data_IF_073841207484
#
_entry.id   IF_073841207484
#
_cell.length_a   1.000
_cell.length_b   1.000
_cell.length_c   1.000
_cell.angle_alpha   90.00
_cell.angle_beta   90.00
_cell.angle_gamma   90.00
#
_symmetry.space_group_name_H-M   'P 1'
#
loop_
_entity.id
_entity.type
_entity.pdbx_description
1 polymer ?
#
# COMPACT_ATOMS: atom_id res chain seq x y z
N UNK A 1 -3.64 -15.73 5.26
CA UNK A 1 -2.75 -14.98 5.47
C UNK A 1 -1.45 -15.74 4.20
N UNK A 2 -1.25 -16.57 4.00
CA UNK A 2 -0.02 -17.10 3.25
C UNK A 2 -0.30 -17.17 1.96
N UNK A 3 -1.72 -17.86 1.54
CA UNK A 3 -2.73 -17.45 0.03
C UNK A 3 -2.53 -16.12 -0.55
N UNK A 4 -2.67 -14.72 0.38
CA UNK A 4 -2.92 -13.35 -0.15
C UNK A 4 -1.68 -12.93 -0.47
N UNK A 5 -0.05 -13.03 0.37
CA UNK A 5 1.07 -13.20 -0.14
C UNK A 5 1.48 -13.71 -1.36
N UNK A 6 1.31 -15.05 -1.68
CA UNK A 6 1.70 -15.45 -2.66
C UNK A 6 0.61 -14.97 -3.93
N UNK A 7 -0.65 -14.40 -3.77
CA UNK A 7 -0.93 -13.57 -4.81
C UNK A 7 -0.98 -12.50 -5.27
N UNK A 8 0.06 -11.51 -4.25
CA UNK A 8 0.26 -10.71 -4.42
C UNK A 8 1.48 -10.18 -4.76
N UNK A 9 2.20 -11.30 -4.47
CA UNK A 9 3.69 -11.64 -4.95
C UNK A 9 3.78 -12.22 -6.39
N UNK A 10 2.97 -12.90 -6.91
CA UNK A 10 2.79 -13.25 -8.38
C UNK A 10 2.24 -12.10 -9.10
N UNK A 11 1.13 -10.74 -8.47
CA UNK A 11 0.88 -10.20 -9.28
C UNK A 11 1.71 -8.56 -9.60
N UNK A 12 2.71 -8.51 -8.58
CA UNK A 12 3.66 -7.84 -9.01
C UNK A 12 5.15 -8.50 -9.58
N UNK A 13 5.28 -9.89 -9.55
CA UNK A 13 6.60 -10.28 -9.93
C UNK A 13 7.56 -10.04 -11.27
N UNK A 14 6.39 -9.49 -12.09
CA UNK A 14 7.20 -8.54 -13.56
C UNK A 14 7.86 -7.58 -13.21
N UNK A 15 7.66 -7.03 -12.12
CA UNK A 15 8.73 -6.03 -11.43
C UNK A 15 9.91 -6.08 -10.31
N UNK A 16 9.87 -7.01 -10.38
CA UNK A 16 11.23 -7.62 -9.67
C UNK A 16 12.14 -9.00 -10.47
N UNK A 17 13.50 -8.48 -9.89
CA UNK A 17 14.49 -9.87 -10.90
C UNK A 17 14.38 -10.68 -11.03
N UNK A 18 13.79 -11.15 -9.24
CA UNK A 18 13.75 -12.58 -8.29
C UNK A 18 12.22 -12.96 -7.64
N UNK A 19 11.36 -14.30 -8.18
CA UNK A 19 10.38 -14.27 -7.63
C UNK A 19 10.17 -14.13 -6.13
N UNK A 20 11.45 -14.72 -5.60
CA UNK A 20 11.95 -14.15 -3.84
C UNK A 20 11.92 -13.17 -3.14
N UNK A 21 12.49 -11.98 -4.44
CA UNK A 21 12.45 -10.81 -4.29
C UNK A 21 11.20 -10.29 -4.09
N UNK A 22 10.03 -10.08 -5.19
CA UNK A 22 8.58 -10.17 -5.10
C UNK A 22 7.71 -10.49 -3.83
N UNK A 23 8.66 -11.78 -3.27
CA UNK A 23 7.60 -12.93 -2.23
C UNK A 23 7.60 -11.93 -0.81
N UNK A 24 9.35 -11.49 -0.92
CA UNK A 24 9.75 -10.35 0.55
C UNK A 24 9.19 -9.47 0.91
N UNK A 25 8.68 -9.09 -0.29
CA UNK A 25 8.17 -7.36 -0.62
C UNK A 25 6.52 -7.56 -0.40
N UNK A 26 6.22 -8.85 -0.69
CA UNK A 26 4.82 -9.04 -0.91
C UNK A 26 4.36 -9.22 0.96
N UNK A 27 5.44 -9.48 1.61
CA UNK A 27 5.40 -9.98 3.11
C UNK A 27 5.02 -8.71 3.63
N UNK A 28 5.88 -7.45 3.22
CA UNK A 28 5.87 -6.22 4.14
C UNK A 28 4.89 -5.58 3.67
N UNK A 29 4.40 -5.44 2.64
CA UNK A 29 3.05 -5.08 2.05
C UNK A 29 2.03 -5.80 2.66
N UNK A 30 1.79 -6.95 3.00
CA UNK A 30 0.58 -7.68 3.77
C UNK A 30 0.60 -7.28 5.46
N UNK A 31 2.01 -6.88 5.87
CA UNK A 31 1.92 -6.32 7.41
C UNK A 31 1.42 -5.06 7.28
N UNK A 32 2.21 -4.49 6.35
CA UNK A 32 1.44 -2.31 6.67
C UNK A 32 0.52 -2.45 6.36
N UNK A 33 -0.42 -3.42 5.21
CA UNK A 33 -2.07 -3.62 5.33
C UNK A 33 -2.26 -3.74 6.47
N UNK A 34 -2.31 -4.70 7.47
CA UNK A 34 -2.48 -5.16 8.73
C UNK A 34 -2.75 -4.13 9.70
N UNK A 35 -1.49 -3.71 10.16
CA UNK A 35 -1.06 -2.38 10.86
C UNK A 35 -2.32 -1.50 10.36
N UNK A 36 -1.77 -1.44 8.91
CA UNK A 36 -2.90 0.15 8.76
C UNK A 36 -4.34 -0.22 9.17
N UNK A 37 -5.21 -1.49 8.88
CA UNK A 37 -6.07 -2.22 9.43
C UNK A 37 -6.58 -1.89 10.56
N UNK A 38 -5.21 -2.22 11.52
CA UNK A 38 -5.43 -2.02 13.27
C UNK A 38 -5.58 -0.44 13.78
N UNK A 39 -4.85 0.16 12.55
CA UNK A 39 -4.19 1.52 13.28
C UNK A 39 -3.97 2.72 12.58
N UNK A 40 -2.83 3.63 13.25
CA UNK A 40 -2.23 4.59 12.65
C UNK A 40 -0.96 4.30 12.37
N UNK A 41 -0.06 4.30 11.40
CA UNK A 41 1.00 3.84 10.75
C UNK A 41 2.37 4.82 10.03
N UNK A 42 3.07 4.89 10.39
CA UNK A 42 4.19 6.04 9.78
C UNK A 42 4.93 4.56 9.10
N UNK A 43 4.95 5.01 7.87
CA UNK A 43 5.39 4.40 6.88
C UNK A 43 6.57 5.31 5.74
N UNK A 44 7.16 4.91 5.17
CA UNK A 44 7.89 5.31 3.78
C UNK A 44 7.89 4.61 2.61
N UNK A 45 7.71 5.37 1.11
CA UNK A 45 7.77 4.80 -0.13
C UNK A 45 8.19 4.84 -0.80
N UNK A 46 8.84 4.69 -1.96
CA UNK A 46 9.65 5.06 -3.24
C UNK A 46 8.56 5.53 -3.95
N UNK A 47 9.02 7.20 -4.72
CA UNK A 47 8.05 7.54 -5.86
C UNK A 47 8.42 7.15 -7.02
N UNK A 48 7.82 7.89 -8.36
CA UNK A 48 8.42 7.44 -9.48
C UNK A 48 9.57 8.37 -9.84
N UNK A 49 9.62 9.42 -9.13
CA UNK A 49 10.94 9.92 -9.37
C UNK A 49 12.08 10.05 -8.23
N UNK A 50 12.29 8.99 -7.71
CA UNK A 50 13.03 8.14 -6.81
C UNK A 50 13.37 8.50 -5.52
N UNK A 51 12.38 9.66 -5.13
CA UNK A 51 12.42 10.17 -3.59
C UNK A 51 11.21 9.27 -3.33
N UNK A 52 12.11 9.31 -1.53
CA UNK A 52 11.59 8.43 -0.42
C UNK A 52 10.36 10.05 0.13
N UNK A 53 9.18 8.87 0.36
CA UNK A 53 8.24 9.82 1.14
C UNK A 53 7.33 9.55 2.35
N UNK A 54 8.12 10.14 3.49
CA UNK A 54 7.15 9.69 4.22
C UNK A 54 5.87 9.51 4.27
N UNK A 55 4.93 8.76 5.49
CA UNK A 55 3.47 9.00 5.26
C UNK A 55 2.58 8.76 6.51
N UNK A 56 1.80 9.23 6.95
CA UNK A 56 1.45 8.80 8.38
C UNK A 56 -0.25 8.32 7.97
N UNK A 57 -0.37 7.19 7.76
CA UNK A 57 -1.57 6.11 6.87
C UNK A 57 -2.40 5.44 7.86
N UNK A 58 -3.47 5.27 7.65
CA UNK A 58 -4.67 4.07 8.04
C UNK A 58 -5.53 3.47 7.40
N UNK A 59 -6.21 2.38 7.29
CA UNK A 59 -7.13 1.98 7.00
C UNK A 59 -8.15 1.66 7.56
N UNK A 60 -7.92 1.75 8.67
CA UNK A 60 -9.19 1.94 10.14
C UNK A 60 -10.03 2.52 9.44
N UNK A 61 -11.55 2.01 9.71
CA UNK A 61 -12.50 3.05 9.76
C UNK A 61 -12.79 4.47 10.25
N UNK A 62 -12.21 5.46 9.25
CA UNK A 62 -12.43 7.14 9.48
C UNK A 62 -13.59 7.14 9.28
N UNK A 63 -13.88 8.17 10.43
CA UNK A 63 -15.80 8.75 10.03
C UNK A 63 -15.29 9.93 9.26
N UNK A 64 -15.07 9.25 7.84
CA UNK A 64 -14.46 10.80 6.66
C UNK A 64 -16.02 10.46 5.57
N UNK A 65 -16.36 11.58 6.41
CA UNK A 65 -17.66 11.98 5.09
C UNK A 65 -16.84 12.37 3.48
N UNK A 66 -15.63 11.69 3.22
CA UNK A 66 -15.25 11.59 1.92
C UNK A 66 -15.68 10.77 1.53
N UNK A 67 -16.37 11.38 0.13
CA UNK A 67 -16.88 11.29 -1.33
C UNK A 67 -15.40 11.09 -1.98
N UNK A 68 -15.61 9.33 -2.62
CA UNK A 68 -14.72 8.91 -3.23
C UNK A 68 -14.89 9.61 -4.94
N UNK A 69 -13.90 10.53 -5.32
CA UNK A 69 -13.45 10.96 -6.37
C UNK A 69 -12.16 10.31 -7.11
N UNK A 70 -12.31 9.39 -7.21
CA UNK A 70 -11.32 8.62 -7.65
C UNK A 70 -11.47 7.52 -8.82
N UNK A 71 -10.72 7.51 -9.94
CA UNK A 71 -11.36 6.77 -11.66
C UNK A 71 -10.46 4.98 -10.53
N UNK A 72 -10.84 3.84 -11.59
CA UNK A 72 -10.73 2.86 -10.90
C UNK A 72 -9.76 2.21 -10.24
N UNK A 73 -9.75 1.58 -9.13
CA UNK A 73 -8.82 0.96 -8.86
C UNK A 73 -7.64 0.14 -9.74
N UNK A 74 -6.16 0.32 -10.01
CA UNK A 74 -5.30 0.11 -10.41
C UNK A 74 -5.12 -1.85 -9.57
N UNK A 75 -5.01 -3.01 -10.37
CA UNK A 75 -4.84 -3.97 -9.45
C UNK A 75 -3.13 -3.72 -8.61
N UNK A 76 -2.18 -2.99 -9.27
CA UNK A 76 -1.31 -2.81 -8.34
C UNK A 76 -1.10 -1.57 -7.39
N UNK A 77 -2.26 -1.08 -6.82
CA UNK A 77 -2.37 -0.04 -6.04
C UNK A 77 -2.36 -0.14 -4.68
N UNK A 78 -1.80 0.56 -3.42
CA UNK A 78 -2.50 -0.03 -2.17
C UNK A 78 -3.03 2.07 -1.88
N UNK A 79 -3.87 1.77 -1.48
CA UNK A 79 -4.64 2.85 -1.03
C UNK A 79 -4.48 3.09 0.40
N UNK A 80 -4.84 4.18 1.16
CA UNK A 80 -4.79 4.43 2.31
C UNK A 80 -5.37 5.83 2.80
N UNK A 81 -5.93 6.37 3.80
CA UNK A 81 -6.03 7.59 4.32
C UNK A 81 -4.88 8.11 4.84
N UNK A 82 -4.18 9.42 4.35
CA UNK A 82 -2.88 10.16 4.86
C UNK A 82 -3.59 11.02 6.14
N UNK A 83 -2.93 10.88 7.17
CA UNK A 83 -3.98 11.65 8.04
C UNK A 83 -2.72 13.13 8.34
N UNK A 84 -1.83 12.80 7.75
CA UNK A 84 -0.98 14.46 7.33
C UNK A 84 -1.67 15.54 6.75
N UNK A 85 -2.46 14.81 5.71
CA UNK A 85 -2.81 15.70 4.10
C UNK A 85 -4.61 15.46 4.31
N UNK A 86 -5.22 14.66 5.27
CA UNK A 86 -6.42 15.01 5.47
C UNK A 86 -7.18 14.03 4.45
N UNK A 87 -6.46 13.33 3.17
CA UNK A 87 -7.19 13.07 2.11
C UNK A 87 -6.62 11.37 1.42
N UNK A 88 -7.61 10.51 0.91
CA UNK A 88 -7.03 9.35 0.32
C UNK A 88 -6.18 9.14 -0.37
N UNK A 89 -5.31 9.12 -0.37
CA UNK A 89 -3.74 8.47 -0.72
C UNK A 89 -3.52 7.29 -1.81
N UNK A 90 -2.93 6.70 -3.05
CA UNK A 90 -2.29 5.61 -3.39
C UNK A 90 -1.33 5.56 -3.91
N UNK A 91 -0.28 4.20 -3.51
CA UNK A 91 1.11 3.91 -3.96
C UNK A 91 0.90 2.71 -4.61
N UNK A 92 2.06 2.69 -5.81
CA UNK A 92 1.87 1.43 -6.35
C UNK A 92 3.42 0.39 -5.49
N UNK A 93 2.76 -1.18 -5.49
CA UNK A 93 2.85 -1.66 -4.44
C UNK A 93 4.17 -2.91 -4.93
N UNK A 94 5.39 -1.95 -5.83
CA UNK A 94 6.71 -2.50 -6.39
C UNK A 94 7.48 -1.34 -6.96
#
# INVERSE_FOLDING_TARGET
MKSRVFKTAWQIASKFKTFAAALNHAWELIKLKKSMLSGVVKFTYKRIDDSIRPAVGTLKEIDTKYAFQGNARTKESMIYFDLEMGAFRSFKIY
#
